data_IF_747178444845
#
_entry.id   IF_747178444845
#
_cell.length_a   1.000
_cell.length_b   1.000
_cell.length_c   1.000
_cell.angle_alpha   90.00
_cell.angle_beta   90.00
_cell.angle_gamma   90.00
#
_symmetry.space_group_name_H-M   'P 1'
#
loop_
_entity.id
_entity.type
_entity.pdbx_description
1 polymer ?
#
# COMPACT_ATOMS: atom_id res chain seq x y z
N UNK A 1 34.22 -2.56 13.09
CA UNK A 1 33.85 -1.36 12.37
C UNK A 1 32.52 -1.77 11.67
N UNK A 2 31.67 -0.57 11.78
CA UNK A 2 30.37 -1.40 11.53
C UNK A 2 30.36 -1.85 9.63
N UNK A 3 29.70 -3.11 9.54
CA UNK A 3 29.67 -3.16 8.34
C UNK A 3 28.84 -2.18 7.27
N UNK A 4 29.66 -2.00 6.36
CA UNK A 4 28.64 -0.69 5.38
C UNK A 4 28.34 -1.80 4.68
N UNK A 5 27.05 -0.91 4.08
CA UNK A 5 25.92 -1.75 3.26
C UNK A 5 26.36 -1.69 1.90
N UNK A 6 26.27 -2.80 0.94
CA UNK A 6 26.99 -3.42 -0.26
C UNK A 6 26.00 -3.49 -0.76
N UNK A 7 25.50 -2.23 -2.52
CA UNK A 7 25.12 -2.10 -2.71
C UNK A 7 26.18 -1.90 -4.66
N UNK A 8 24.99 -2.31 -5.53
CA UNK A 8 25.42 -2.05 -6.70
C UNK A 8 24.84 -1.36 -7.46
N UNK A 9 25.51 -0.73 -8.57
CA UNK A 9 24.49 0.27 -9.42
C UNK A 9 24.63 -0.58 -10.82
N UNK A 10 23.56 -0.20 -11.85
CA UNK A 10 23.72 -0.93 -12.60
C UNK A 10 22.47 -0.51 -13.52
N UNK A 11 22.24 -0.49 -15.01
CA UNK A 11 20.63 -0.40 -15.93
C UNK A 11 20.35 -1.20 -16.17
N UNK A 12 18.98 -1.85 -16.89
CA UNK A 12 18.21 -2.39 -17.25
C UNK A 12 17.34 -2.03 -18.40
N UNK A 13 17.28 -2.41 -19.75
CA UNK A 13 16.25 -1.36 -20.57
C UNK A 13 14.64 -2.20 -19.94
N UNK A 14 13.18 -1.36 -20.46
CA UNK A 14 12.44 -2.06 -20.22
C UNK A 14 12.02 -2.79 -20.64
N UNK A 15 12.75 -3.63 -22.17
CA UNK A 15 12.56 -4.86 -22.89
C UNK A 15 12.80 -5.76 -21.83
N UNK A 16 13.95 -5.42 -20.96
CA UNK A 16 14.78 -6.69 -20.23
C UNK A 16 14.11 -6.96 -18.87
N UNK A 17 13.38 -5.83 -18.67
CA UNK A 17 12.65 -5.67 -17.31
C UNK A 17 11.28 -6.22 -17.57
N UNK A 18 10.36 -6.60 -18.86
CA UNK A 18 9.28 -7.02 -19.29
C UNK A 18 9.73 -8.40 -19.11
N UNK A 19 10.67 -8.62 -20.19
CA UNK A 19 10.96 -10.14 -19.97
C UNK A 19 11.33 -10.71 -18.27
N UNK A 20 11.86 -10.05 -17.75
CA UNK A 20 11.88 -10.36 -16.34
C UNK A 20 10.23 -10.74 -15.29
N UNK A 21 9.66 -9.44 -15.69
CA UNK A 21 8.40 -9.61 -15.08
C UNK A 21 7.34 -11.06 -15.56
N UNK A 22 7.48 -10.71 -16.81
CA UNK A 22 6.71 -11.93 -17.61
C UNK A 22 7.17 -13.68 -16.93
N UNK A 23 8.51 -13.10 -16.57
CA UNK A 23 8.99 -14.67 -16.18
C UNK A 23 9.37 -14.86 -14.74
N UNK A 24 8.06 -13.87 -13.99
CA UNK A 24 8.07 -13.53 -12.43
C UNK A 24 9.38 -13.77 -11.58
N UNK A 25 9.95 -12.75 -12.28
CA UNK A 25 11.13 -12.74 -11.20
C UNK A 25 11.30 -11.63 -10.59
N UNK A 26 10.37 -10.79 -10.29
CA UNK A 26 10.25 -9.86 -9.46
C UNK A 26 9.26 -10.81 -8.22
N UNK A 27 9.74 -10.18 -6.95
CA UNK A 27 8.20 -9.40 -6.25
C UNK A 27 7.78 -8.63 -5.51
N UNK A 28 6.84 -8.07 -5.62
CA UNK A 28 5.97 -6.69 -5.74
C UNK A 28 5.63 -6.64 -4.18
N UNK A 29 4.63 -7.88 -3.20
CA UNK A 29 4.60 -7.61 -2.29
C UNK A 29 5.44 -8.20 -1.17
N UNK A 30 6.27 -7.05 -1.07
CA UNK A 30 7.24 -7.48 0.41
C UNK A 30 6.87 -6.79 1.51
N UNK A 31 6.94 -7.23 2.73
CA UNK A 31 6.06 -6.48 3.81
C UNK A 31 6.18 -5.28 3.92
N UNK A 32 6.96 -4.39 3.71
CA UNK A 32 7.43 -2.90 4.40
C UNK A 32 7.00 -2.22 2.66
N UNK A 33 6.30 -2.89 1.88
CA UNK A 33 5.98 -2.23 0.53
C UNK A 33 4.41 -1.47 0.79
N UNK A 34 3.82 -0.51 -0.26
CA UNK A 34 2.89 0.41 -0.29
C UNK A 34 1.61 -0.69 -0.97
N UNK A 35 0.37 -0.41 -0.45
CA UNK A 35 -0.90 -1.37 -1.61
C UNK A 35 -0.25 -0.79 -2.90
N UNK A 36 -0.70 -1.66 -4.26
CA UNK A 36 -0.95 -0.79 -5.09
C UNK A 36 -1.84 -0.49 -5.35
N UNK A 37 -1.77 0.71 -6.13
CA UNK A 37 -3.27 1.33 -6.84
C UNK A 37 -2.71 2.97 -6.29
N UNK A 38 -1.42 3.42 -4.90
CA UNK A 38 -1.25 4.77 -4.55
C UNK A 38 -1.20 6.12 -5.57
N UNK A 39 -0.40 5.32 -7.08
CA UNK A 39 -0.42 6.71 -8.00
C UNK A 39 -1.72 6.42 -8.33
N UNK A 40 -1.97 8.25 -8.57
CA UNK A 40 -3.21 8.20 -9.64
C UNK A 40 -2.92 7.80 -10.95
N UNK A 41 -3.65 7.45 -12.00
CA UNK A 41 -3.58 7.37 -13.45
C UNK A 41 -2.98 8.51 -13.85
N UNK A 42 -3.26 9.76 -13.59
CA UNK A 42 -2.29 10.99 -14.39
C UNK A 42 -0.68 11.14 -14.00
N UNK A 43 -0.42 10.27 -12.53
CA UNK A 43 0.76 10.46 -12.12
C UNK A 43 1.60 9.03 -12.68
N UNK A 44 1.00 7.81 -13.12
CA UNK A 44 1.72 6.96 -14.00
C UNK A 44 1.94 7.66 -15.10
N UNK A 45 0.88 8.20 -16.18
CA UNK A 45 1.29 8.55 -17.48
C UNK A 45 2.01 9.50 -17.82
N UNK A 46 2.07 10.38 -16.63
CA UNK A 46 3.28 11.04 -16.72
C UNK A 46 4.61 10.89 -16.72
N UNK A 47 4.60 9.88 -15.68
CA UNK A 47 6.19 8.75 -15.87
C UNK A 47 6.12 8.50 -17.20
N UNK A 48 5.34 7.47 -17.59
CA UNK A 48 5.26 7.28 -19.28
C UNK A 48 5.88 8.59 -20.33
N UNK A 49 5.66 9.56 -20.06
CA UNK A 49 5.56 10.51 -20.93
C UNK A 49 7.02 11.41 -20.73
N UNK A 50 7.49 11.27 -19.74
CA UNK A 50 8.93 11.09 -18.91
C UNK A 50 10.06 9.88 -19.65
N UNK A 51 9.23 8.52 -19.73
CA UNK A 51 10.08 8.02 -20.24
C UNK A 51 10.74 8.27 -21.84
N UNK A 52 9.40 8.57 -22.66
CA UNK A 52 9.33 8.61 -24.00
C UNK A 52 9.99 9.94 -24.35
N UNK A 53 10.07 11.05 -23.23
CA UNK A 53 10.65 12.21 -23.88
C UNK A 53 12.44 11.85 -23.21
N UNK A 54 12.93 10.37 -22.97
CA UNK A 54 14.27 10.27 -22.06
C UNK A 54 14.83 10.90 -21.06
N UNK A 55 13.91 11.82 -20.17
CA UNK A 55 14.26 12.12 -19.08
C UNK A 55 14.37 11.52 -18.15
N UNK A 56 15.45 11.92 -17.02
CA UNK A 56 16.07 10.94 -16.02
C UNK A 56 14.91 10.35 -15.15
N UNK A 57 14.34 9.28 -14.89
CA UNK A 57 13.87 8.73 -13.67
C UNK A 57 14.69 8.29 -12.59
N UNK A 58 14.31 8.25 -11.48
CA UNK A 58 14.57 7.90 -10.12
C UNK A 58 14.69 6.68 -10.05
N UNK A 59 16.32 6.43 -9.58
CA UNK A 59 16.57 4.27 -9.53
C UNK A 59 15.34 3.58 -8.86
N UNK A 60 15.44 2.44 -9.12
CA UNK A 60 14.79 1.12 -9.26
C UNK A 60 15.59 0.46 -7.72
N UNK A 61 14.86 0.20 -6.88
CA UNK A 61 16.38 -0.47 -5.90
C UNK A 61 15.12 -1.92 -5.43
N UNK A 62 16.33 -2.96 -6.08
CA UNK A 62 16.05 -4.18 -6.28
C UNK A 62 17.11 -4.90 -5.20
N UNK A 63 16.14 -6.30 -3.73
CA UNK A 63 17.34 -6.96 -3.25
C UNK A 63 17.10 -8.45 -4.14
N UNK A 64 18.20 -8.74 -4.77
CA UNK A 64 18.31 -10.39 -5.45
C UNK A 64 18.25 -11.23 -3.91
N UNK A 65 17.37 -12.43 -3.93
CA UNK A 65 17.27 -13.80 -3.06
C UNK A 65 17.42 -14.75 -4.00
N UNK A 66 17.49 -15.69 -3.67
CA UNK A 66 17.77 -17.05 -4.04
C UNK A 66 16.47 -18.09 -3.75
N UNK A 67 15.73 -18.25 -4.30
CA UNK A 67 14.55 -19.07 -4.17
C UNK A 67 14.62 -20.04 -4.02
N UNK A 68 14.84 -20.81 -2.39
CA UNK A 68 15.42 -22.07 -1.92
C UNK A 68 15.26 -23.38 -2.97
N UNK A 69 13.49 -23.25 -3.00
CA UNK A 69 12.82 -24.49 -3.61
C UNK A 69 13.05 -24.66 -5.15
N UNK A 70 13.65 -23.46 -5.77
CA UNK A 70 13.89 -23.58 -7.49
C UNK A 70 15.72 -23.35 -7.76
N UNK A 71 15.82 -23.12 -6.84
CA UNK A 71 17.79 -21.84 -6.57
C UNK A 71 17.76 -21.13 -7.98
N UNK A 72 16.24 -20.34 -8.33
CA UNK A 72 16.59 -19.15 -9.07
C UNK A 72 16.77 -18.03 -8.31
N UNK A 73 17.17 -17.16 -9.06
CA UNK A 73 17.57 -15.37 -8.42
C UNK A 73 15.70 -14.75 -8.97
N UNK A 74 15.20 -14.74 -7.95
CA UNK A 74 14.74 -13.84 -7.86
C UNK A 74 14.48 -12.35 -7.00
N UNK A 75 13.79 -10.94 -7.63
CA UNK A 75 14.25 -9.82 -6.88
C UNK A 75 13.03 -9.04 -5.99
N UNK A 76 12.97 -8.62 -4.82
CA UNK A 76 11.95 -8.03 -4.06
C UNK A 76 12.36 -6.58 -4.48
N UNK A 77 11.12 -6.22 -5.11
CA UNK A 77 11.13 -4.64 -5.27
C UNK A 77 11.32 -3.89 -3.86
N UNK A 78 12.65 -3.61 -3.65
CA UNK A 78 12.55 -2.44 -2.29
C UNK A 78 11.80 -1.03 -2.47
N UNK A 79 12.28 -0.45 -3.64
CA UNK A 79 12.04 1.01 -3.93
C UNK A 79 11.17 0.95 -5.50
N UNK A 80 10.26 1.28 -5.99
CA UNK A 80 10.00 2.10 -7.15
C UNK A 80 9.06 1.10 -7.81
N UNK A 81 8.39 0.39 -6.83
CA UNK A 81 6.83 -0.23 -7.20
C UNK A 81 6.34 0.35 -8.20
N UNK A 82 5.69 1.46 -7.84
CA UNK A 82 4.45 2.20 -8.62
C UNK A 82 5.36 2.77 -9.58
N UNK A 83 6.23 2.70 -9.98
CA UNK A 83 7.25 3.27 -10.99
C UNK A 83 7.38 2.33 -12.29
N UNK A 84 7.62 0.36 -11.41
CA UNK A 84 7.30 -0.67 -12.44
C UNK A 84 5.99 -0.76 -12.66
N UNK A 85 5.18 -0.93 -12.09
CA UNK A 85 3.48 -1.19 -12.34
C UNK A 85 3.07 0.17 -13.44
N UNK A 86 3.77 1.22 -13.35
CA UNK A 86 3.01 2.05 -14.29
C UNK A 86 3.29 1.78 -15.78
N UNK A 87 4.74 1.28 -15.82
CA UNK A 87 5.26 0.73 -17.08
C UNK A 87 4.84 -0.59 -17.30
N UNK A 88 4.30 -1.41 -16.22
CA UNK A 88 3.48 -2.89 -16.85
C UNK A 88 1.97 -2.07 -17.58
N UNK A 89 0.98 -1.00 -16.41
CA UNK A 89 0.10 -0.62 -16.31
C UNK A 89 -0.34 -0.15 -18.29
N UNK A 90 0.96 0.28 -18.82
CA UNK A 90 1.37 1.04 -19.89
C UNK A 90 1.13 0.00 -20.92
N UNK A 91 2.16 -0.77 -20.89
CA UNK A 91 2.55 -1.81 -21.78
C UNK A 91 0.76 -2.90 -21.76
N UNK A 92 0.25 -2.74 -21.00
CA UNK A 92 -1.03 -3.46 -20.85
C UNK A 92 -2.00 -3.05 -21.26
N UNK A 93 -2.08 -1.93 -21.59
CA UNK A 93 -2.87 -1.05 -22.00
C UNK A 93 -4.26 -0.28 -21.04
N UNK A 94 -3.51 -0.84 -19.66
CA UNK A 94 -4.59 0.06 -18.70
C UNK A 94 -4.83 2.02 -18.37
N UNK A 95 -3.42 2.33 -18.49
CA UNK A 95 -3.26 3.82 -18.37
C UNK A 95 -2.81 3.88 -20.19
N UNK A 96 -3.01 5.18 -20.49
CA UNK A 96 -2.45 6.29 -22.00
C UNK A 96 -2.00 7.37 -21.15
N UNK A 97 -1.01 7.85 -22.63
CA UNK A 97 -0.03 8.97 -22.56
C UNK A 97 -0.94 10.01 -21.97
N UNK A 98 -0.32 11.12 -21.80
CA UNK A 98 -1.25 12.43 -21.28
C UNK A 98 -1.71 13.22 -22.30
N UNK A 99 -2.72 13.86 -22.36
CA UNK A 99 -3.35 14.59 -23.13
C UNK A 99 -2.75 16.35 -23.71
N UNK A 100 -1.85 16.57 -22.81
CA UNK A 100 -0.85 17.31 -22.86
C UNK A 100 0.65 16.95 -23.09
N UNK A 101 0.88 15.59 -23.43
CA UNK A 101 2.61 14.84 -23.84
C UNK A 101 3.27 16.20 -25.04
N UNK A 102 2.62 16.75 -25.74
CA UNK A 102 2.78 17.74 -26.88
C UNK A 102 3.11 19.00 -26.11
N UNK A 103 2.90 19.70 -25.03
CA UNK A 103 2.76 20.68 -24.67
C UNK A 103 4.55 21.09 -23.85
N UNK A 104 5.66 20.08 -24.22
CA UNK A 104 6.48 20.37 -23.55
C UNK A 104 7.58 20.98 -24.40
N UNK A 105 8.10 22.35 -23.80
CA UNK A 105 9.09 23.13 -24.47
C UNK A 105 10.36 22.73 -25.06
N UNK A 106 10.42 21.39 -24.59
CA UNK A 106 11.69 20.37 -25.27
C UNK A 106 11.64 19.52 -26.79
N UNK A 107 10.08 19.80 -27.12
CA UNK A 107 9.86 18.82 -28.10
C UNK A 107 9.75 20.10 -29.10
N UNK A 108 10.79 19.69 -30.26
CA UNK A 108 10.82 20.23 -31.33
C UNK A 108 9.80 20.96 -32.06
N UNK A 109 9.72 21.42 -32.77
CA UNK A 109 8.71 22.09 -33.66
C UNK A 109 8.48 20.98 -34.74
N UNK A 110 9.84 20.20 -35.07
CA UNK A 110 9.98 19.10 -36.25
C UNK A 110 9.09 17.79 -35.79
N UNK A 111 9.30 17.69 -34.25
CA UNK A 111 8.30 16.44 -33.67
C UNK A 111 7.03 16.89 -32.87
N UNK A 112 7.22 17.99 -32.92
CA UNK A 112 5.61 18.61 -32.38
C UNK A 112 4.46 18.08 -32.96
N UNK A 113 3.97 17.95 -34.17
CA UNK A 113 2.99 17.43 -34.74
C UNK A 113 2.47 16.22 -34.19
N UNK A 114 4.04 15.06 -34.50
CA UNK A 114 3.78 13.54 -34.37
C UNK A 114 3.53 13.20 -32.94
N UNK A 115 4.09 14.46 -31.91
CA UNK A 115 3.79 14.28 -30.46
C UNK A 115 2.48 14.50 -29.92
N UNK A 116 1.73 15.25 -30.98
CA UNK A 116 0.27 15.81 -30.62
C UNK A 116 -0.24 14.46 -31.21
N UNK A 117 -0.24 13.51 -32.32
CA UNK A 117 -0.84 12.84 -32.71
C UNK A 117 -0.68 11.36 -31.85
N UNK A 118 0.10 11.71 -31.06
CA UNK A 118 0.33 10.41 -30.29
C UNK A 118 -0.45 10.60 -28.36
N UNK A 119 -0.51 11.97 -28.18
CA UNK A 119 -1.12 12.39 -26.64
C UNK A 119 -2.60 11.39 -26.62
N UNK A 120 -2.47 11.27 -25.28
CA UNK A 120 -3.75 10.74 -24.69
C UNK A 120 -4.14 8.88 -25.33
N UNK A 121 -2.62 8.18 -25.99
CA UNK A 121 -2.99 7.08 -26.84
C UNK A 121 -2.09 6.05 -25.51
N UNK A 122 -2.91 4.89 -25.51
CA UNK A 122 -2.62 3.52 -24.83
C UNK A 122 -1.16 3.40 -25.79
N UNK A 123 -0.46 2.45 -25.11
CA UNK A 123 0.53 1.12 -26.04
C UNK A 123 0.20 0.64 -27.11
N UNK A 124 -1.17 -0.32 -27.38
CA UNK A 124 -1.23 -0.26 -28.42
C UNK A 124 -2.22 0.41 -29.63
N UNK A 125 -2.39 1.29 -29.15
CA UNK A 125 -2.84 2.85 -30.34
C UNK A 125 -1.19 3.39 -31.21
N UNK A 126 -0.68 3.42 -30.04
CA UNK A 126 1.00 4.01 -30.51
C UNK A 126 1.56 3.14 -31.16
N UNK A 127 1.54 1.31 -31.18
CA UNK A 127 1.96 0.34 -31.82
C UNK A 127 1.45 -0.01 -33.13
N UNK A 128 0.06 0.12 -32.79
CA UNK A 128 -0.41 0.19 -34.55
C UNK A 128 -0.34 1.35 -35.57
N UNK A 129 0.17 2.89 -34.97
CA UNK A 129 0.56 3.54 -35.49
C UNK A 129 2.07 3.34 -36.03
N UNK A 130 2.87 2.41 -35.82
CA UNK A 130 4.17 2.32 -35.72
C UNK A 130 4.70 2.88 -36.92
N UNK A 131 4.47 2.58 -38.33
CA UNK A 131 4.71 3.31 -39.35
C UNK A 131 4.98 4.22 -39.47
N UNK A 132 4.32 5.30 -38.81
CA UNK A 132 4.18 6.82 -38.73
C UNK A 132 5.26 6.84 -37.65
N UNK A 133 5.54 6.27 -35.86
CA UNK A 133 6.29 6.25 -35.11
C UNK A 133 6.90 5.43 -34.81
N UNK A 134 7.70 5.23 -35.34
CA UNK A 134 8.94 3.96 -35.13
C UNK A 134 9.67 3.86 -33.68
N UNK A 135 10.58 5.57 -33.64
CA UNK A 135 11.35 5.72 -32.53
C UNK A 135 10.33 5.88 -31.60
N UNK A 136 9.17 6.11 -31.24
CA UNK A 136 8.33 5.79 -29.58
C UNK A 136 8.75 4.89 -29.01
N UNK A 137 8.35 3.71 -29.94
CA UNK A 137 8.15 2.44 -29.43
C UNK A 137 9.58 1.83 -29.27
N UNK A 138 10.56 2.32 -30.24
CA UNK A 138 11.85 1.57 -30.25
C UNK A 138 12.51 2.62 -28.57
N UNK A 139 12.48 3.30 -28.79
CA UNK A 139 12.22 4.78 -27.46
C UNK A 139 12.25 3.99 -26.39
N UNK A 140 10.60 3.72 -25.85
CA UNK A 140 10.21 3.24 -24.58
C UNK A 140 10.86 1.70 -24.76
N UNK A 141 11.26 0.92 -25.30
CA UNK A 141 11.55 -0.37 -25.06
C UNK A 141 13.30 -0.31 -24.76
N UNK A 142 14.05 0.85 -25.52
CA UNK A 142 15.29 0.64 -24.35
C UNK A 142 15.47 1.76 -23.83
N UNK A 143 14.44 2.75 -23.26
CA UNK A 143 14.75 2.99 -22.17
C UNK A 143 15.31 2.54 -21.21
N UNK A 144 16.82 3.25 -20.47
CA UNK A 144 17.15 2.68 -19.47
C UNK A 144 17.03 2.70 -17.93
N UNK A 145 16.72 1.89 -17.61
CA UNK A 145 16.01 1.90 -16.09
C UNK A 145 17.27 1.79 -15.28
N UNK A 146 17.73 2.93 -14.15
CA UNK A 146 18.72 2.47 -13.49
C UNK A 146 18.37 1.99 -12.19
N UNK A 147 18.80 1.24 -11.91
CA UNK A 147 18.63 -0.43 -10.79
C UNK A 147 19.90 -0.26 -10.33
N UNK A 148 19.45 -0.02 -8.53
CA UNK A 148 20.39 -0.37 -7.36
C UNK A 148 20.44 -1.93 -6.81
N UNK A 149 21.20 -2.56 -6.63
CA UNK A 149 20.86 -3.64 -6.16
C UNK A 149 21.51 -3.70 -4.58
N UNK A 150 20.85 -4.20 -3.77
CA UNK A 150 20.80 -4.20 -2.15
C UNK A 150 21.16 -5.74 -1.68
N UNK A 151 22.51 -5.81 -1.42
CA UNK A 151 23.28 -7.13 -1.20
C UNK A 151 22.81 -7.26 0.26
N UNK A 152 21.52 -6.55 1.05
CA UNK A 152 21.86 -7.25 2.25
C UNK A 152 20.49 -8.25 2.96
N UNK A 153 21.27 -9.12 3.52
CA UNK A 153 20.20 -10.14 4.00
C UNK A 153 19.22 -9.92 5.28
N UNK A 154 19.21 -9.05 5.65
CA UNK A 154 18.63 -8.55 7.11
C UNK A 154 17.30 -7.47 6.76
N UNK A 155 16.23 -8.14 6.99
CA UNK A 155 15.36 -7.12 6.77
C UNK A 155 14.92 -5.92 7.29
N UNK A 156 15.36 -5.87 8.69
CA UNK A 156 15.60 -4.52 9.35
C UNK A 156 16.07 -3.53 8.85
N UNK A 157 17.43 -3.90 7.82
CA UNK A 157 18.61 -3.39 7.59
C UNK A 157 17.59 -2.75 5.97
N UNK A 158 16.66 -3.38 5.36
CA UNK A 158 15.95 -3.38 3.92
C UNK A 158 15.70 -2.12 4.36
N UNK A 159 14.29 -2.33 5.38
CA UNK A 159 13.25 -1.56 5.40
C UNK A 159 14.17 -0.08 5.98
N UNK A 160 15.36 0.18 7.13
CA UNK A 160 15.43 0.97 7.21
C UNK A 160 15.99 2.02 5.79
N UNK A 161 16.63 1.44 4.47
CA UNK A 161 16.95 1.56 3.53
C UNK A 161 15.77 2.37 3.16
N UNK A 162 15.14 1.82 2.46
CA UNK A 162 13.11 2.13 2.33
C UNK A 162 12.93 3.20 3.01
N UNK A 163 12.77 3.35 4.12
CA UNK A 163 12.39 4.23 5.14
C UNK A 163 13.32 5.88 4.64
N UNK A 164 14.63 5.66 4.12
CA UNK A 164 15.88 6.85 3.76
C UNK A 164 15.46 7.08 2.49
N UNK A 165 14.92 6.36 1.71
CA UNK A 165 14.22 6.62 0.26
C UNK A 165 13.22 7.26 -0.04
N UNK A 166 12.40 7.09 0.70
CA UNK A 166 10.86 7.50 0.74
C UNK A 166 10.87 8.92 1.39
N UNK A 167 12.08 9.24 2.56
CA UNK A 167 12.07 10.47 2.96
C UNK A 167 12.08 11.88 1.55
N UNK A 168 13.15 11.03 0.43
CA UNK A 168 13.22 12.23 -0.15
C UNK A 168 11.91 12.37 -1.43
N UNK A 169 10.82 11.90 -1.13
CA UNK A 169 9.18 11.81 -1.70
C UNK A 169 8.14 11.73 -0.91
N UNK A 170 7.23 11.31 -1.54
CA UNK A 170 5.94 10.95 -0.46
C UNK A 170 6.39 10.21 0.81
N UNK A 171 6.96 10.27 2.21
CA UNK A 171 7.54 9.83 3.30
C UNK A 171 6.31 8.82 3.21
N UNK A 172 6.17 7.35 3.54
CA UNK A 172 6.20 6.47 4.56
C UNK A 172 4.92 6.79 5.70
N UNK A 173 3.89 6.33 5.80
CA UNK A 173 3.23 6.84 6.70
C UNK A 173 3.68 6.10 8.21
N UNK A 174 3.22 6.35 9.57
CA UNK A 174 4.10 5.77 10.74
C UNK A 174 3.73 4.28 10.79
N UNK A 175 2.28 4.17 10.07
CA UNK A 175 2.05 2.39 9.97
C UNK A 175 2.55 2.00 8.58
N UNK A 176 2.90 2.20 7.65
CA UNK A 176 3.63 1.91 6.71
C UNK A 176 4.86 1.04 7.27
N UNK A 177 5.54 2.55 8.27
CA UNK A 177 6.73 1.70 8.99
C UNK A 177 6.68 0.54 9.80
N UNK A 178 5.65 0.74 10.71
CA UNK A 178 5.34 -0.64 11.64
C UNK A 178 5.05 -1.67 10.95
N UNK A 179 4.23 -1.81 9.48
CA UNK A 179 3.94 -2.85 8.99
C UNK A 179 5.30 -3.51 8.42
N UNK A 180 6.58 -2.63 7.74
CA UNK A 180 7.73 -3.18 7.92
C UNK A 180 8.60 -3.70 8.56
N UNK A 181 8.23 -3.05 9.87
CA UNK A 181 9.33 -2.92 11.05
C UNK A 181 8.92 -4.11 11.86
N UNK A 182 7.56 -4.47 11.98
CA UNK A 182 7.11 -5.24 12.73
C UNK A 182 6.30 -7.24 11.95
N UNK A 183 6.78 -7.02 10.32
CA UNK A 183 6.30 -7.60 9.10
C UNK A 183 6.42 -9.43 9.91
N UNK A 184 6.87 -10.05 11.28
CA UNK A 184 7.17 -11.15 11.04
C UNK A 184 6.33 -11.42 12.30
N UNK A 185 6.18 -10.75 13.20
CA UNK A 185 5.92 -10.37 14.87
C UNK A 185 4.78 -10.80 14.81
N UNK A 186 4.13 -11.83 15.66
CA UNK A 186 2.86 -12.52 16.42
C UNK A 186 1.82 -11.25 16.03
N UNK A 187 2.37 -10.08 16.41
CA UNK A 187 1.29 -9.26 16.78
C UNK A 187 0.86 -8.74 15.41
N UNK A 188 1.52 -8.20 14.40
CA UNK A 188 1.05 -7.91 13.13
C UNK A 188 0.45 -8.62 12.48
N UNK A 189 0.62 -10.02 12.47
CA UNK A 189 -0.38 -11.19 11.84
C UNK A 189 -1.38 -11.28 12.21
N UNK A 190 -1.62 -10.87 13.83
CA UNK A 190 -3.06 -10.97 14.37
C UNK A 190 -3.83 -10.31 14.07
N UNK A 191 -3.30 -8.74 14.39
CA UNK A 191 -3.78 -7.63 13.49
C UNK A 191 -4.60 -7.25 12.42
N UNK A 192 -3.71 -8.08 11.63
CA UNK A 192 -4.01 -8.16 9.63
C UNK A 192 -5.45 -9.15 9.66
N UNK A 193 -4.59 -10.35 10.40
CA UNK A 193 -6.52 -11.32 10.82
C UNK A 193 -7.61 -10.51 11.32
N UNK A 194 -7.70 -10.08 12.41
CA UNK A 194 -8.57 -8.91 12.93
C UNK A 194 -9.31 -8.35 11.70
N UNK A 195 -8.57 -7.36 10.91
CA UNK A 195 -8.62 -6.42 9.48
C UNK A 195 -9.51 -7.35 8.50
N UNK A 196 -9.05 -8.50 8.52
CA UNK A 196 -9.70 -9.28 7.49
C UNK A 196 -11.32 -9.60 7.75
N UNK A 197 -11.53 -9.65 9.24
CA UNK A 197 -13.08 -10.51 9.47
C UNK A 197 -14.12 -9.88 8.40
N UNK A 198 -15.29 -10.51 8.58
CA UNK A 198 -16.35 -10.47 7.43
C UNK A 198 -17.17 -8.68 8.19
N UNK A 199 -16.79 -8.72 9.73
CA UNK A 199 -17.51 -7.66 9.69
C UNK A 199 -17.09 -6.29 9.37
N UNK A 200 -15.64 -6.21 9.30
CA UNK A 200 -14.73 -5.05 8.78
C UNK A 200 -14.96 -4.86 7.03
N UNK A 201 -14.82 -5.73 6.46
CA UNK A 201 -15.13 -6.08 5.02
C UNK A 201 -15.63 -4.82 3.96
N UNK A 202 -17.42 -4.30 4.60
CA UNK A 202 -17.88 -3.87 4.03
C UNK A 202 -17.56 -2.17 4.61
N UNK A 203 -17.40 -2.46 5.78
CA UNK A 203 -16.79 -0.81 6.75
C UNK A 203 -15.75 -0.37 6.88
N UNK A 204 -14.91 -0.73 6.11
CA UNK A 204 -13.51 -0.14 6.22
C UNK A 204 -13.04 -0.43 4.44
N UNK A 205 -13.73 -0.23 3.91
CA UNK A 205 -13.72 -0.16 2.28
C UNK A 205 -12.56 0.94 1.80
N UNK A 206 -13.19 2.36 2.22
CA UNK A 206 -12.61 2.83 1.97
C UNK A 206 -10.97 3.21 2.98
N UNK A 207 -10.83 2.98 4.22
CA UNK A 207 -9.60 2.44 4.36
C UNK A 207 -8.73 1.61 3.76
N UNK A 208 -9.52 0.72 3.22
CA UNK A 208 -8.34 -0.47 2.96
C UNK A 208 -7.83 0.27 1.47
N UNK A 209 -8.17 1.13 0.64
CA UNK A 209 -7.37 1.85 -0.39
C UNK A 209 -6.56 2.84 0.56
N UNK A 210 -6.44 3.23 0.80
CA UNK A 210 -5.76 4.41 1.65
C UNK A 210 -4.38 3.83 3.08
N UNK A 211 -3.10 3.37 2.23
CA UNK A 211 -1.80 3.65 2.69
C UNK A 211 -1.84 3.04 4.49
N UNK A 212 -2.87 1.57 3.97
CA UNK A 212 -2.68 0.98 5.53
C UNK A 212 -3.67 2.06 6.71
N UNK A 213 -4.27 2.21 6.48
CA UNK A 213 -5.55 3.06 7.61
C UNK A 213 -6.09 2.23 8.24
N UNK A 214 -6.44 1.05 7.57
CA UNK A 214 -7.65 0.07 7.36
C UNK A 214 -6.54 -0.72 9.03
N UNK A 215 -5.53 -0.85 8.74
CA UNK A 215 -4.27 -1.57 10.19
C UNK A 215 -4.47 -0.52 11.65
N UNK A 216 -3.85 0.33 10.73
CA UNK A 216 -3.78 1.28 12.02
C UNK A 216 -4.94 1.42 12.90
N UNK A 217 -6.26 1.82 12.23
CA UNK A 217 -7.27 2.03 13.03
C UNK A 217 -7.90 0.57 13.81
N UNK A 218 -7.59 -0.24 13.12
CA UNK A 218 -7.75 -2.26 14.01
C UNK A 218 -6.99 -1.99 15.29
N UNK A 219 -5.33 -1.55 14.71
CA UNK A 219 -4.57 -1.71 15.80
C UNK A 219 -4.73 -0.70 17.01
N UNK A 220 -4.96 0.82 16.73
CA UNK A 220 -5.91 1.03 18.13
C UNK A 220 -7.24 0.27 18.68
N UNK A 221 -8.34 0.09 18.01
CA UNK A 221 -8.95 -0.49 18.60
C UNK A 221 -8.70 -2.14 19.17
N UNK A 222 -7.42 -3.03 18.77
CA UNK A 222 -7.11 -3.46 19.56
C UNK A 222 -6.08 -3.65 20.65
N UNK A 223 -5.17 -2.79 20.84
CA UNK A 223 -5.29 -2.10 21.92
C UNK A 223 -5.84 -1.22 23.04
N UNK A 224 -6.63 -0.79 22.87
CA UNK A 224 -7.92 -0.34 23.60
C UNK A 224 -8.11 -1.58 24.62
N UNK A 225 -8.27 -2.72 23.75
CA UNK A 225 -8.67 -3.73 24.30
C UNK A 225 -7.44 -5.04 25.55
N UNK A 226 -6.42 -4.61 24.81
CA UNK A 226 -5.10 -5.23 25.35
C UNK A 226 -4.94 -4.46 26.53
N UNK A 227 -4.91 -3.18 26.17
CA UNK A 227 -4.17 -2.39 27.49
C UNK A 227 -5.55 -2.18 28.77
N UNK A 228 -6.91 -2.85 28.14
CA UNK A 228 -7.85 -2.62 29.08
C UNK A 228 -8.41 -0.75 29.35
N UNK A 229 -8.42 -0.22 28.53
CA UNK A 229 -8.64 1.20 28.40
C UNK A 229 -8.62 2.26 27.43
N UNK A 230 -9.27 3.13 27.36
CA UNK A 230 -9.18 4.49 26.41
C UNK A 230 -7.47 4.47 26.19
N UNK A 231 -7.03 4.68 25.26
CA UNK A 231 -6.29 5.27 25.12
C UNK A 231 -5.56 6.84 24.40
N UNK A 232 -4.54 7.00 24.17
CA UNK A 232 -4.23 8.27 23.50
C UNK A 232 -3.88 7.75 21.90
N UNK A 233 -4.65 8.43 20.68
CA UNK A 233 -4.56 7.43 19.52
C UNK A 233 -3.16 8.27 19.20
N UNK A 234 -1.99 8.74 19.65
CA UNK A 234 -0.75 9.39 19.07
C UNK A 234 0.01 8.52 18.31
N UNK A 235 0.44 8.90 17.53
CA UNK A 235 1.81 7.49 16.92
C UNK A 235 2.56 7.55 17.74
N UNK A 236 3.08 8.13 18.49
CA UNK A 236 4.15 7.77 19.80
C UNK A 236 3.46 6.82 20.59
N UNK A 237 2.60 6.92 20.77
CA UNK A 237 1.77 5.60 22.07
C UNK A 237 1.49 4.23 20.84
N UNK A 238 1.28 4.41 19.95
CA UNK A 238 1.02 3.16 18.80
C UNK A 238 2.41 2.51 19.04
N UNK A 239 3.68 3.25 18.60
CA UNK A 239 4.80 2.67 17.87
C UNK A 239 5.25 2.14 19.91
N UNK A 240 5.29 2.54 20.94
CA UNK A 240 5.20 2.18 21.79
C UNK A 240 4.38 0.56 22.29
N UNK A 241 3.00 0.76 21.91
CA UNK A 241 2.58 -0.77 22.39
C UNK A 241 2.86 -1.76 21.22
N UNK A 242 3.16 -1.38 19.69
CA UNK A 242 3.94 -2.14 18.81
C UNK A 242 5.00 -2.88 19.75
N UNK A 243 6.20 -2.46 20.13
CA UNK A 243 7.38 -3.19 20.68
C UNK A 243 6.79 -3.56 22.02
N UNK A 244 6.10 -2.98 22.89
CA UNK A 244 5.63 -3.72 23.85
C UNK A 244 5.05 -5.24 23.51
N UNK A 245 4.21 -5.25 22.72
CA UNK A 245 3.52 -6.53 22.43
C UNK A 245 3.90 -7.43 21.02
N UNK A 246 5.13 -6.95 20.82
CA UNK A 246 5.69 -7.78 19.58
C UNK A 246 5.65 -9.01 19.34
N UNK A 247 6.08 -9.28 20.73
CA UNK A 247 6.11 -10.88 20.86
C UNK A 247 5.11 -11.75 22.06
N UNK A 248 4.68 -10.82 22.71
CA UNK A 248 3.69 -11.46 23.88
C UNK A 248 2.77 -11.97 22.90
N UNK A 249 2.82 -13.53 22.88
CA UNK A 249 2.02 -14.34 22.54
C UNK A 249 0.57 -14.61 23.31
N UNK A 250 1.08 -14.80 24.27
CA UNK A 250 -0.13 -14.53 25.60
C UNK A 250 -1.52 -13.25 25.63
N UNK A 251 -0.98 -12.25 25.90
CA UNK A 251 -1.60 -10.84 25.63
C UNK A 251 -1.85 -10.90 24.29
N UNK A 252 -1.05 -11.02 22.96
CA UNK A 252 -2.16 -11.00 21.90
C UNK A 252 -2.99 -12.17 21.92
N UNK A 253 -2.86 -13.64 22.56
CA UNK A 253 -4.25 -14.21 22.10
C UNK A 253 -5.56 -14.06 23.11
N UNK A 254 -4.84 -13.42 24.05
CA UNK A 254 -6.12 -12.84 25.00
C UNK A 254 -7.06 -11.43 24.51
N UNK A 255 -6.37 -11.36 24.23
CA UNK A 255 -6.72 -9.22 23.41
C UNK A 255 -7.97 -9.97 21.89
N UNK A 256 -7.01 -10.93 21.28
CA UNK A 256 -7.96 -11.13 20.15
C UNK A 256 -9.09 -11.88 20.55
N UNK A 257 -8.78 -12.78 21.15
CA UNK A 257 -10.46 -13.31 22.05
C UNK A 257 -11.78 -12.26 22.64
N UNK A 258 -10.76 -11.61 23.05
CA UNK A 258 -11.92 -10.25 23.90
C UNK A 258 -12.04 -9.13 22.78
N UNK A 259 -11.29 -9.14 21.45
CA UNK A 259 -11.89 -8.21 20.18
C UNK A 259 -12.98 -8.99 19.64
N UNK A 260 -12.49 -10.38 19.41
CA UNK A 260 -13.90 -11.00 18.77
C UNK A 260 -15.00 -11.14 19.72
N UNK A 261 -15.77 -11.00 20.64
CA UNK A 261 -16.32 -11.31 22.47
C UNK A 261 -17.33 -9.51 21.59
N UNK A 262 -16.34 -9.05 21.21
CA UNK A 262 -16.85 -7.64 21.57
C UNK A 262 -17.52 -7.41 20.09
N UNK A 263 -17.03 -7.47 18.89
CA UNK A 263 -17.12 -7.61 17.69
C UNK A 263 -18.93 -8.64 17.93
N UNK A 264 -18.80 -9.92 18.31
CA UNK A 264 -19.95 -10.35 18.68
C UNK A 264 -21.47 -9.71 19.02
N UNK A 265 -20.44 -8.67 20.50
CA UNK A 265 -21.86 -7.98 21.03
C UNK A 265 -22.31 -6.82 20.08
N UNK A 266 -21.90 -6.30 19.56
CA UNK A 266 -22.03 -5.41 18.48
C UNK A 266 -23.09 -5.92 17.23
N UNK A 267 -23.01 -7.25 16.94
CA UNK A 267 -23.64 -8.05 15.74
C UNK A 267 -25.00 -8.15 16.87
N UNK A 268 -24.78 -8.10 17.78
CA UNK A 268 -26.01 -8.47 18.63
C UNK A 268 -27.20 -7.33 18.74
N UNK A 269 -26.38 -6.19 18.72
CA UNK A 269 -26.92 -4.69 18.96
C UNK A 269 -27.80 -4.64 17.30
N UNK A 270 -28.31 -5.16 16.43
CA UNK A 270 -28.65 -5.12 15.33
C UNK A 270 -28.53 -3.66 14.87
N UNK A 271 -27.40 -2.97 14.41
CA UNK A 271 -26.89 -1.77 13.98
C UNK A 271 -27.33 -1.75 12.63
N UNK A 272 -28.54 -0.82 12.11
CA UNK A 272 -28.85 -0.58 10.63
C UNK A 272 -27.38 0.24 10.10
N UNK A 273 -26.51 -0.25 9.78
CA UNK A 273 -25.06 0.28 9.11
C UNK A 273 -25.73 0.75 7.73
N UNK A 274 -26.99 0.35 6.95
CA UNK A 274 -26.97 0.49 5.64
C UNK A 274 -28.08 2.04 5.58
N UNK A 275 -28.95 2.13 6.86
CA UNK A 275 -30.04 3.23 7.00
C UNK A 275 -28.84 4.52 7.24
N UNK A 276 -27.59 4.34 7.87
CA UNK A 276 -26.86 5.46 8.07
C UNK A 276 -25.40 5.21 7.95
N UNK A 277 -25.31 5.71 6.79
CA UNK A 277 -23.67 5.49 6.02
C UNK A 277 -22.72 5.93 7.12
N UNK A 278 -22.81 6.89 7.70
CA UNK A 278 -21.83 7.92 9.00
C UNK A 278 -21.50 7.01 9.95
N UNK A 279 -22.31 5.50 10.29
CA UNK A 279 -21.76 4.41 11.36
C UNK A 279 -20.39 4.08 10.84
N UNK A 280 -20.18 3.79 9.40
CA UNK A 280 -19.30 3.41 8.92
C UNK A 280 -17.46 4.31 8.83
N UNK A 281 -18.05 5.33 9.58
CA UNK A 281 -16.89 5.91 9.60
C UNK A 281 -16.36 5.96 11.32
N UNK A 282 -14.49 6.09 10.75
CA UNK A 282 -13.82 5.81 12.01
C UNK A 282 -13.98 6.24 13.51
N UNK A 283 -14.32 6.97 13.55
CA UNK A 283 -14.93 8.22 14.89
C UNK A 283 -16.18 7.12 15.54
N UNK A 284 -17.02 7.25 14.51
CA UNK A 284 -18.23 6.25 15.20
C UNK A 284 -17.94 4.73 15.10
N UNK A 285 -17.40 4.37 14.15
CA UNK A 285 -17.04 2.79 14.42
C UNK A 285 -16.16 2.71 16.18
N UNK A 286 -15.52 3.26 15.89
CA UNK A 286 -14.52 3.72 17.47
C UNK A 286 -15.31 3.89 18.33
N UNK A 287 -16.18 4.89 18.75
CA UNK A 287 -17.42 4.76 19.83
C UNK A 287 -18.08 3.70 20.18
N UNK A 288 -18.76 2.97 18.54
CA UNK A 288 -19.23 1.75 18.49
C UNK A 288 -18.70 0.70 19.46
N UNK A 289 -17.57 0.28 19.10
CA UNK A 289 -16.82 -0.66 19.00
C UNK A 289 -16.15 -0.33 21.24
N UNK A 290 -15.64 0.85 21.52
CA UNK A 290 -15.78 1.18 22.38
C UNK A 290 -17.04 1.06 23.43
N UNK A 291 -18.26 1.81 23.02
CA UNK A 291 -19.42 1.12 23.77
C UNK A 291 -19.44 -0.38 23.85
N UNK A 292 -19.60 -1.42 23.04
CA UNK A 292 -19.77 -2.91 22.92
C UNK A 292 -18.73 -3.22 23.92
N UNK A 293 -17.41 -2.87 23.98
CA UNK A 293 -16.16 -2.93 25.03
C UNK A 293 -16.77 -2.92 26.41
N UNK A 294 -17.48 -1.41 26.41
CA UNK A 294 -18.25 -1.48 28.04
C UNK A 294 -18.90 -2.20 28.32
N UNK A 295 -20.11 -2.57 27.50
CA UNK A 295 -21.15 -3.76 27.67
C UNK A 295 -20.55 -5.11 28.06
N UNK A 296 -19.68 -5.07 27.12
CA UNK A 296 -19.28 -6.78 27.42
C UNK A 296 -18.41 -7.16 28.86
N UNK A 297 -17.85 -5.70 29.53
CA UNK A 297 -17.36 -5.66 30.68
C UNK A 297 -18.32 -5.54 32.03
N UNK A 298 -20.04 -4.79 31.47
CA UNK A 298 -20.81 -4.78 32.36
C UNK A 298 -21.84 -6.61 32.50
N UNK A 299 -21.37 -6.94 31.90
CA UNK A 299 -22.23 -8.80 31.51
C UNK A 299 -23.66 -9.01 31.16
N UNK A 300 -24.45 -7.37 31.38
CA UNK A 300 -25.86 -7.42 30.93
C UNK A 300 -25.90 -6.48 29.87
N UNK A 301 -26.56 -6.96 28.67
CA UNK A 301 -27.40 -5.76 27.57
C UNK A 301 -28.51 -5.68 27.65
N UNK A 302 -28.74 -4.52 27.75
CA UNK A 302 -30.23 -3.75 27.56
C UNK A 302 -30.59 -4.01 26.05
N UNK A 303 -31.79 -5.04 25.94
CA UNK A 303 -31.97 -5.30 24.64
C UNK A 303 -32.46 -4.44 23.61
N UNK A 304 -32.68 -3.28 24.08
CA UNK A 304 -32.91 -1.64 23.66
C UNK A 304 -31.91 -0.53 23.24
N UNK A 305 -30.60 -1.32 23.98
CA UNK A 305 -29.45 -0.28 23.45
C UNK A 305 -29.43 -0.20 21.98
N UNK A 306 -29.47 -1.23 20.76
CA UNK A 306 -29.37 -0.88 19.24
C UNK A 306 -30.81 -0.41 18.98
N UNK A 307 -31.87 -0.31 18.93
CA UNK A 307 -32.77 0.17 18.60
C UNK A 307 -32.58 1.99 19.24
N UNK A 308 -32.14 2.03 20.51
CA UNK A 308 -31.66 3.41 20.88
C UNK A 308 -30.30 4.08 20.26
N UNK A 309 -29.66 3.61 19.41
CA UNK A 309 -28.39 3.49 18.78
C UNK A 309 -29.24 3.85 17.63
N UNK A 310 -29.94 3.60 16.97
CA UNK A 310 -30.68 3.31 15.87
C UNK A 310 -31.38 4.56 15.69
N UNK A 311 -31.94 4.71 16.46
CA UNK A 311 -32.80 5.87 16.34
C UNK A 311 -32.17 7.26 16.93
N UNK A 312 -31.03 6.94 17.42
CA UNK A 312 -29.81 8.43 17.43
C UNK A 312 -29.68 8.50 16.59
N UNK A 313 -29.18 7.87 15.36
CA UNK A 313 -28.27 8.09 13.93
C UNK A 313 -29.14 8.54 13.04
N UNK A 314 -30.78 8.07 13.50
CA UNK A 314 -31.87 8.65 12.38
C UNK A 314 -32.15 10.46 12.61
N UNK A 315 -32.17 10.48 14.16
CA UNK A 315 -32.72 11.98 14.62
C UNK A 315 -31.62 12.78 14.45
N UNK A 316 -30.12 12.23 14.08
CA UNK A 316 -29.49 14.26 14.23
C UNK A 316 -28.76 13.86 12.96
N UNK A 317 -28.67 12.84 11.99
CA UNK A 317 -27.59 12.33 10.85
C UNK A 317 -28.82 11.82 9.42
#
# INVERSE_FOLDING_TARGET
>A
MAKLFERKSTSLTISEFYDNYTSNKYRFDVTYQRKSGVWSEDKKSFLIDSILKNYPVPAIFLRPCVDNDTGKTVYDVVDGKQRLEAIVDFIENRIALTTYFAEDDFIDDANLETASEIAGLTFAEIKKRNKSFPDYIKQFWTYALNIEYLYEQKEDLVATVFDRLNRNGEPLTRQELRNAKYSDSPLLKTIKELTRTDFWDDKLSRLKSVRMEDIEFISELFFLVAEDRVLDSSQETLDLLYEKYRNDTTGISKAQKAFISILTTINKLNINFDANKRLCWTTHLYSLFSLAWLLNKQGELDPNIGAKINDFYTAYF
#
